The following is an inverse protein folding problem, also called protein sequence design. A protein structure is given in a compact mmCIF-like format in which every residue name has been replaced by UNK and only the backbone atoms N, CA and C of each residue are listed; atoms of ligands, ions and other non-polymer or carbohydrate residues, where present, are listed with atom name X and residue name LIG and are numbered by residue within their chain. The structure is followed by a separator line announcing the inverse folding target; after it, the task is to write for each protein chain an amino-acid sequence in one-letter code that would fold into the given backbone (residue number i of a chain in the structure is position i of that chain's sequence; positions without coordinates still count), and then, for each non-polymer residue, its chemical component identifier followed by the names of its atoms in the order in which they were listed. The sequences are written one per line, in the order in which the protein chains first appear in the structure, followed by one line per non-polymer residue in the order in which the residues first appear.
data_IF_441177780514
#
_entry.id   IF_441177780514
#
_cell.length_a   1.000
_cell.length_b   1.000
_cell.length_c   1.000
_cell.angle_alpha   90.00
_cell.angle_beta   90.00
_cell.angle_gamma   90.00
#
_symmetry.space_group_name_H-M   'P 1'
#
loop_
_entity.id
_entity.type
_entity.pdbx_description
1 polymer ?
#
# COMPACT_ATOMS: atom_id res chain seq x y z
N UNK A 1 -8.86 11.33 30.11
CA UNK A 1 -8.85 10.52 29.36
C UNK A 1 -9.22 9.73 28.29
N UNK A 2 -10.94 10.76 27.86
CA UNK A 2 -11.03 11.03 26.84
C UNK A 2 -10.81 11.44 25.71
N UNK A 3 -9.55 11.90 24.94
CA UNK A 3 -8.81 12.36 23.94
C UNK A 3 -8.05 10.59 23.49
N UNK A 4 -7.69 10.19 24.12
CA UNK A 4 -7.21 8.78 23.67
C UNK A 4 -8.57 8.08 22.97
N UNK A 5 -9.71 7.93 23.11
CA UNK A 5 -11.13 6.98 22.52
C UNK A 5 -11.17 7.57 21.73
N UNK A 6 -11.42 9.18 21.33
CA UNK A 6 -11.48 9.35 20.53
C UNK A 6 -11.03 9.21 19.19
N UNK A 7 -9.23 9.41 19.50
CA UNK A 7 -8.48 9.21 18.60
C UNK A 7 -8.12 7.93 17.78
N UNK A 8 -8.39 6.95 19.08
CA UNK A 8 -8.40 5.73 17.99
C UNK A 8 -9.83 4.84 17.29
N UNK A 9 -10.79 5.82 17.45
CA UNK A 9 -12.49 5.63 16.39
C UNK A 9 -12.01 5.44 15.40
N UNK A 10 -11.20 6.76 15.03
CA UNK A 10 -11.16 6.97 13.59
C UNK A 10 -10.11 6.14 12.99
N UNK A 11 -9.26 5.71 13.28
CA UNK A 11 -7.66 5.12 12.84
C UNK A 11 -8.49 4.13 12.13
N UNK A 12 -8.78 2.91 12.47
CA UNK A 12 -9.27 1.78 11.96
C UNK A 12 -10.33 1.59 10.97
N UNK A 13 -11.56 2.73 10.78
CA UNK A 13 -12.25 3.22 9.87
C UNK A 13 -11.68 3.90 8.68
N UNK A 14 -10.83 4.62 8.73
CA UNK A 14 -10.39 5.63 8.23
C UNK A 14 -8.97 4.52 6.96
N UNK A 15 -8.60 3.71 8.13
CA UNK A 15 -7.55 2.84 7.06
C UNK A 15 -8.09 1.63 6.40
N UNK A 16 -9.29 0.89 6.54
CA UNK A 16 -10.49 0.33 5.89
C UNK A 16 -10.60 1.19 5.06
N UNK A 17 -11.06 2.33 5.40
CA UNK A 17 -11.83 2.72 3.85
C UNK A 17 -11.12 3.47 3.04
N UNK A 18 -9.84 3.72 3.21
CA UNK A 18 -9.19 4.38 2.29
C UNK A 18 -8.40 2.72 1.18
N UNK A 19 -8.29 1.87 2.19
CA UNK A 19 -8.02 0.27 1.60
C UNK A 19 -8.79 -0.23 1.00
N UNK A 20 -10.09 0.04 0.90
CA UNK A 20 -11.33 -0.27 -0.21
C UNK A 20 -11.23 0.55 -1.54
N UNK A 21 -11.17 1.66 -1.05
CA UNK A 21 -11.49 2.71 -1.92
C UNK A 21 -10.00 2.76 -3.24
N UNK A 22 -8.35 2.46 -2.37
CA UNK A 22 -7.58 2.11 -3.13
C UNK A 22 -7.41 0.93 -4.18
N UNK A 23 -7.87 0.08 -3.43
CA UNK A 23 -7.93 -1.62 -4.04
C UNK A 23 -9.16 -1.33 -5.31
N UNK A 24 -10.14 -0.62 -5.25
CA UNK A 24 -11.53 -0.74 -6.37
C UNK A 24 -10.68 0.01 -7.05
N UNK A 25 -10.25 1.58 -6.87
CA UNK A 25 -9.77 2.29 -7.90
C UNK A 25 -9.13 1.46 -8.83
N UNK A 26 -7.50 1.08 -8.13
CA UNK A 26 -6.50 0.39 -8.48
C UNK A 26 -7.07 -0.35 -9.92
N UNK A 27 -7.66 -1.22 -9.08
CA UNK A 27 -7.88 -2.59 -9.96
C UNK A 27 -9.07 -2.18 -11.36
N UNK A 28 -9.94 -1.34 -10.90
CA UNK A 28 -10.89 -0.43 -12.04
C UNK A 28 -10.07 -0.47 -12.89
N UNK A 29 -9.06 0.41 -12.81
CA UNK A 29 -7.99 1.06 -14.01
C UNK A 29 -6.95 -0.41 -14.67
N UNK A 30 -6.26 -1.01 -13.97
CA UNK A 30 -5.60 -2.31 -14.38
C UNK A 30 -5.82 -3.37 -14.66
N UNK A 31 -7.64 -3.45 -14.53
CA UNK A 31 -7.69 -5.03 -15.80
C UNK A 31 -8.37 -5.04 -16.28
N UNK A 32 -9.19 -3.63 -16.67
CA UNK A 32 -10.01 -3.49 -18.15
C UNK A 32 -8.61 -3.25 -19.35
N UNK A 33 -7.49 -2.78 -18.39
CA UNK A 33 -6.00 -2.30 -19.04
C UNK A 33 -5.45 -3.61 -19.93
N UNK A 34 -5.19 -4.66 -18.97
CA UNK A 34 -4.39 -5.75 -18.98
C UNK A 34 -5.40 -6.61 -19.54
N UNK A 35 -6.94 -6.92 -19.33
CA UNK A 35 -7.58 -7.45 -20.29
C UNK A 35 -8.02 -7.55 -22.03
N UNK A 36 -7.72 -6.19 -21.97
CA UNK A 36 -7.64 -5.11 -23.64
C UNK A 36 -6.13 -5.40 -24.24
N UNK A 37 -5.23 -5.54 -23.37
CA UNK A 37 -3.77 -5.27 -24.21
C UNK A 37 -3.10 -6.56 -23.71
N UNK A 38 -3.85 -7.67 -22.90
CA UNK A 38 -3.02 -8.77 -22.72
C UNK A 38 -2.04 -8.69 -21.32
N UNK A 39 -1.85 -10.06 -20.72
CA UNK A 39 -1.36 -10.05 -19.42
C UNK A 39 0.39 -9.16 -19.64
N UNK A 40 1.20 -9.62 -20.15
CA UNK A 40 1.94 -8.88 -20.49
C UNK A 40 2.15 -6.87 -20.48
N UNK A 41 1.36 -6.79 -20.72
CA UNK A 41 1.18 -5.26 -20.74
C UNK A 41 1.41 -4.87 -19.27
N UNK A 42 0.91 -5.59 -18.37
CA UNK A 42 1.04 -4.90 -16.54
C UNK A 42 2.65 -4.82 -16.35
N UNK A 43 3.66 -4.90 -17.27
CA UNK A 43 4.80 -3.74 -17.24
C UNK A 43 4.71 -2.51 -17.14
N UNK A 44 3.55 -2.33 -18.43
CA UNK A 44 3.64 -1.00 -18.83
C UNK A 44 3.50 -0.12 -17.45
N UNK A 45 2.61 -0.37 -16.40
CA UNK A 45 2.56 0.20 -15.05
C UNK A 45 3.85 0.59 -14.15
N UNK A 46 4.55 -0.29 -14.47
CA UNK A 46 6.40 0.00 -13.75
C UNK A 46 7.29 0.43 -14.82
N UNK A 47 7.19 0.36 -16.20
CA UNK A 47 8.29 0.39 -17.07
C UNK A 47 7.38 0.45 -18.45
N UNK A 48 7.68 2.34 -18.83
CA UNK A 48 7.26 2.36 -20.08
C UNK A 48 6.83 4.06 -20.24
N UNK A 49 5.94 4.28 -20.82
CA UNK A 49 5.89 5.51 -21.51
C UNK A 49 5.47 6.44 -20.12
N UNK A 50 5.32 6.36 -19.02
CA UNK A 50 5.22 6.95 -18.18
C UNK A 50 7.08 8.19 -17.69
N UNK A 51 8.03 7.46 -18.29
CA UNK A 51 9.33 7.84 -18.52
C UNK A 51 9.16 8.86 -19.03
N UNK A 52 8.50 8.93 -20.49
CA UNK A 52 8.83 9.67 -21.47
C UNK A 52 8.99 11.33 -21.27
N UNK A 53 8.12 11.87 -20.35
CA UNK A 53 7.36 13.01 -20.02
C UNK A 53 8.34 13.57 -18.31
N UNK A 54 8.25 14.46 -18.63
CA UNK A 54 9.33 15.16 -17.33
C UNK A 54 7.81 15.06 -16.16
N UNK A 55 6.72 15.05 -15.84
CA UNK A 55 5.97 14.93 -15.18
C UNK A 55 6.02 13.63 -14.32
N UNK A 56 5.94 12.75 -15.56
CA UNK A 56 5.68 11.32 -15.46
C UNK A 56 6.97 10.58 -14.85
N UNK A 57 8.38 10.97 -15.22
CA UNK A 57 9.40 10.80 -14.22
C UNK A 57 9.42 11.35 -12.86
N UNK A 58 9.18 12.50 -12.69
CA UNK A 58 9.01 12.62 -11.30
C UNK A 58 8.29 12.02 -10.27
N UNK A 59 6.79 12.21 -11.04
CA UNK A 59 5.82 11.22 -10.51
C UNK A 59 6.15 9.59 -10.03
N UNK A 60 7.32 9.14 -10.83
CA UNK A 60 7.57 7.76 -10.66
C UNK A 60 9.04 8.00 -9.58
N UNK A 61 9.54 9.15 -9.75
CA UNK A 61 10.70 9.11 -9.04
C UNK A 61 10.03 9.16 -7.15
N UNK A 62 9.80 10.27 -7.34
CA UNK A 62 8.61 10.51 -6.12
C UNK A 62 7.78 8.95 -5.47
N UNK A 63 7.55 8.22 -6.62
CA UNK A 63 6.51 6.71 -6.00
C UNK A 63 7.76 5.75 -5.64
N UNK A 64 8.78 5.93 -6.18
CA UNK A 64 10.24 4.62 -5.84
C UNK A 64 10.70 5.24 -5.07
N UNK A 65 10.59 6.53 -4.07
CA UNK A 65 11.16 7.10 -2.73
C UNK A 65 10.24 6.48 -1.69
N UNK A 66 8.83 6.35 -2.28
CA UNK A 66 7.42 6.28 -0.95
C UNK A 66 7.72 4.99 -0.77
N UNK A 67 7.65 4.15 -1.85
CA UNK A 67 7.84 2.36 -1.88
C UNK A 67 8.96 2.26 -1.17
N UNK A 68 10.37 2.19 -1.40
CA UNK A 68 11.42 1.91 -0.41
C UNK A 68 11.03 2.39 1.18
N UNK A 69 10.73 3.49 0.98
CA UNK A 69 11.06 4.41 2.65
C UNK A 69 10.10 3.57 3.12
N UNK A 70 8.71 3.18 2.70
CA UNK A 70 7.61 2.71 3.76
C UNK A 70 8.03 1.34 3.50
N UNK A 71 8.59 0.19 2.79
CA UNK A 71 8.82 -1.12 2.96
C UNK A 71 10.08 -1.35 3.70
N UNK A 72 11.03 -0.15 3.47
CA UNK A 72 12.51 -0.27 4.96
C UNK A 72 11.99 -0.01 5.93
N UNK A 73 11.11 1.04 6.32
CA UNK A 73 10.50 1.06 7.95
C UNK A 73 9.40 0.08 8.17
N UNK A 74 8.90 -0.59 7.19
CA UNK A 74 7.70 -1.73 7.84
C UNK A 74 7.96 -3.03 7.66
N UNK A 75 9.61 -3.27 6.94
CA UNK A 75 10.06 -4.38 7.44
C UNK A 75 10.57 -4.06 8.76
N UNK A 76 11.26 -2.92 9.13
CA UNK A 76 12.03 -3.37 11.00
C UNK A 76 10.99 -3.24 11.51
N UNK A 77 9.61 -2.59 11.22
CA UNK A 77 8.65 -2.57 12.24
C UNK A 77 7.87 -4.24 12.23
N UNK A 78 7.84 -5.03 11.40
CA UNK A 78 7.33 -6.18 10.80
C UNK A 78 8.46 -7.02 12.04
N UNK A 79 9.74 -7.00 11.95
CA UNK A 79 10.32 -7.55 13.02
C UNK A 79 10.47 -7.41 13.94
N UNK A 80 10.49 -6.07 14.42
CA UNK A 80 9.86 -5.80 16.09
C UNK A 80 8.53 -6.14 16.41
N UNK A 81 7.51 -6.92 15.71
CA UNK A 81 6.53 -6.97 15.97
C UNK A 81 5.73 -8.51 15.69
N UNK A 82 7.06 -9.30 15.69
CA UNK A 82 6.64 -10.76 14.67
C UNK A 82 5.97 -10.80 13.74
N UNK A 83 5.78 -9.72 12.66
CA UNK A 83 4.80 -9.89 11.97
C UNK A 83 5.24 -9.79 10.45
N UNK A 84 5.80 -11.02 10.31
CA UNK A 84 6.90 -10.55 9.11
C UNK A 84 5.55 -11.14 7.98
N UNK A 85 4.99 -12.06 7.76
CA UNK A 85 4.34 -12.42 6.85
C UNK A 85 2.98 -11.03 6.49
N UNK A 86 2.72 -10.28 7.15
CA UNK A 86 1.67 -9.23 7.14
C UNK A 86 3.01 -8.06 6.01
N UNK A 87 3.90 -8.07 5.96
CA UNK A 87 4.62 -7.39 5.80
C UNK A 87 4.98 -8.17 4.63
N UNK A 88 5.26 -9.54 3.98
CA UNK A 88 5.06 -9.52 3.16
C UNK A 88 4.31 -9.84 2.00
N UNK A 89 2.66 -9.91 2.42
CA UNK A 89 1.59 -9.73 1.84
C UNK A 89 1.40 -8.11 1.71
N UNK A 90 2.08 -7.35 2.56
CA UNK A 90 1.76 -5.71 1.96
C UNK A 90 3.14 -5.57 0.49
N UNK A 91 4.11 -6.22 0.60
CA UNK A 91 4.94 -6.28 -0.22
C UNK A 91 4.41 -6.57 -1.90
N UNK A 92 3.79 -7.79 -1.71
CA UNK A 92 3.09 -8.64 -2.52
C UNK A 92 2.03 -7.38 -3.65
N UNK A 93 1.16 -7.14 -2.67
CA UNK A 93 -0.04 -5.86 -2.34
C UNK A 93 0.77 -5.26 -3.46
N UNK A 94 2.03 -4.33 -3.05
CA UNK A 94 2.57 -3.25 -3.69
C UNK A 94 2.65 -3.36 -5.55
N UNK A 95 2.87 -4.76 -5.83
CA UNK A 95 3.63 -5.12 -7.44
C UNK A 95 2.69 -5.45 -8.17
N UNK A 96 1.45 -6.46 -7.23
CA UNK A 96 0.22 -6.73 -7.83
C UNK A 96 -0.92 -5.54 -8.05
N UNK A 97 -0.90 -4.87 -6.95
CA UNK A 97 -2.02 -3.79 -7.19
C UNK A 97 -1.69 -2.49 -6.96
N UNK A 98 -0.72 -2.11 -6.25
CA UNK A 98 -0.23 -0.84 -5.85
C UNK A 98 0.06 -0.45 -4.38
N UNK A 99 1.38 0.87 -4.62
CA UNK A 99 1.70 0.88 -3.13
C UNK A 99 0.17 1.81 -2.10
N UNK A 100 -0.85 2.15 -2.51
CA UNK A 100 -1.67 2.99 -2.46
C UNK A 100 -2.61 1.99 -1.25
N UNK A 101 -2.81 1.03 -2.03
CA UNK A 101 -3.71 -0.58 -1.24
C UNK A 101 -2.47 -0.86 -0.49
N UNK A 102 -1.21 -1.30 -0.52
CA UNK A 102 -0.46 -2.13 0.45
C UNK A 102 0.30 -1.08 2.01
N UNK A 103 -0.30 -0.09 1.42
CA UNK A 103 0.38 0.95 2.94
C UNK A 103 -1.17 1.15 4.15
N UNK A 104 -2.18 1.39 3.69
CA UNK A 104 -3.43 1.02 4.48
C UNK A 104 -3.65 -0.48 5.00
N UNK A 105 -3.33 -1.35 4.44
CA UNK A 105 -3.38 -3.11 4.33
C UNK A 105 -2.31 -3.37 5.38
N UNK A 106 -1.27 -2.93 5.57
CA UNK A 106 0.24 -3.39 6.53
C UNK A 106 0.11 -2.64 7.98
N UNK A 107 -0.69 -1.25 7.61
CA UNK A 107 -0.82 -0.17 9.05
C UNK A 107 -2.30 -0.34 9.54
N UNK A 108 -3.32 -1.15 8.75
CA UNK A 108 -4.08 -1.87 9.71
C UNK A 108 -3.90 -3.13 10.60
N UNK A 109 -3.10 -4.14 9.92
CA UNK A 109 -2.33 -5.49 10.57
C UNK A 109 -1.73 -4.86 11.64
N UNK A 110 -0.60 -4.26 11.66
CA UNK A 110 0.52 -3.47 12.42
C UNK A 110 -0.79 -3.10 13.68
N UNK A 111 -1.74 -2.14 13.59
CA UNK A 111 -2.44 -1.91 14.22
C UNK A 111 -3.54 -2.99 15.23
N UNK A 112 -3.84 -3.77 14.98
CA UNK A 112 -4.63 -4.56 15.46
C UNK A 112 -3.68 -5.59 16.37
N UNK A 113 -1.99 -5.73 15.50
CA UNK A 113 -1.17 -6.47 16.10
C UNK A 113 -0.71 -5.63 17.55
N UNK A 114 -0.52 -4.06 17.42
CA UNK A 114 -0.03 -3.50 18.46
C UNK A 114 -1.33 -3.00 19.65
N UNK A 115 -2.55 -3.62 19.63
CA UNK A 115 -3.52 -3.60 20.28
C UNK A 115 -3.70 -4.71 20.85
N UNK A 116 -3.64 -5.89 20.31
CA UNK A 116 -3.80 -7.27 20.98
C UNK A 116 -2.57 -7.40 21.93
N UNK A 117 -1.20 -6.25 21.78
CA UNK A 117 -0.11 -6.46 23.01
C UNK A 117 0.19 -5.59 23.88
N UNK A 118 -1.62 -4.80 23.73
CA UNK A 118 -2.15 -3.78 25.15
C UNK A 118 -2.96 -3.77 25.59
N UNK A 119 -3.70 -5.65 25.04
CA UNK A 119 -4.97 -5.72 25.95
C UNK A 119 -4.19 -7.21 26.56
#
# INVERSE_FOLDING_TARGET
MSGKLVDQSWRRPTLIATLIAAFVTQNSIALPYVRRKGPKSALDFFVGDIYKTVPGRFAMVDLIFVVLGFHLWAFAESRRLGIMRWWAASFALTFTVGIATAIPFFLLARDFTVDKAAA
#
